data_IF_279466538443
#
_entry.id   IF_279466538443
#
_cell.length_a   1.000
_cell.length_b   1.000
_cell.length_c   1.000
_cell.angle_alpha   90.00
_cell.angle_beta   90.00
_cell.angle_gamma   90.00
#
_symmetry.space_group_name_H-M   'P 1'
#
loop_
_entity.id
_entity.type
_entity.pdbx_description
1 polymer ?
#
# COMPACT_ATOMS: atom_id res chain seq x y z
N UNK A 1 19.37 38.05 35.81
CA UNK A 1 19.00 38.58 36.82
C UNK A 1 17.39 38.64 36.92
N UNK A 2 16.70 38.26 37.51
CA UNK A 2 15.30 38.04 37.79
C UNK A 2 14.66 39.96 37.78
N UNK A 3 13.89 39.43 36.82
CA UNK A 3 12.67 39.63 38.12
C UNK A 3 11.31 39.97 37.20
N UNK A 4 10.45 38.69 37.81
CA UNK A 4 8.97 38.66 37.40
C UNK A 4 8.17 39.74 38.76
N UNK A 5 7.38 40.40 38.40
CA UNK A 5 5.75 40.87 39.36
C UNK A 5 4.70 41.66 38.84
N UNK A 6 3.86 40.67 38.10
CA UNK A 6 2.44 40.21 39.29
C UNK A 6 1.69 41.95 39.38
N UNK A 7 0.45 41.46 39.30
CA UNK A 7 -1.21 42.15 40.00
C UNK A 7 -2.03 43.27 39.12
N UNK A 8 -2.67 42.61 38.87
CA UNK A 8 -4.26 43.34 38.09
C UNK A 8 -4.90 44.40 39.33
N UNK A 9 -6.28 44.77 39.81
CA UNK A 9 -7.21 44.38 38.66
C UNK A 9 -8.23 45.86 37.86
N UNK A 10 -9.38 45.36 37.81
CA UNK A 10 -10.93 46.22 37.91
C UNK A 10 -11.10 46.66 36.81
N UNK A 11 -12.33 46.02 35.49
CA UNK A 11 -13.24 46.86 34.84
C UNK A 11 -14.68 47.89 35.72
N UNK A 12 -15.34 48.16 35.31
CA UNK A 12 -15.98 48.65 33.58
C UNK A 12 -15.68 49.89 33.30
N UNK A 13 -16.39 50.47 31.89
CA UNK A 13 -17.51 51.00 31.49
C UNK A 13 -17.65 51.40 30.10
N UNK A 14 -18.71 51.07 29.75
CA UNK A 14 -19.66 51.27 28.55
C UNK A 14 -19.20 52.31 27.83
N UNK A 15 -19.31 52.50 26.60
CA UNK A 15 -19.87 53.08 25.28
C UNK A 15 -19.92 52.86 24.25
N UNK A 16 -20.97 52.77 23.69
CA UNK A 16 -21.29 51.96 22.21
C UNK A 16 -21.20 52.58 21.31
N UNK A 17 -21.13 52.33 19.91
CA UNK A 17 -21.10 53.03 18.56
C UNK A 17 -21.75 51.68 17.86
N UNK A 18 -22.91 52.26 17.44
CA UNK A 18 -23.60 50.93 16.16
C UNK A 18 -22.68 51.74 14.64
N UNK A 19 -22.72 51.13 13.41
CA UNK A 19 -23.13 51.01 12.95
C UNK A 19 -23.00 49.89 12.11
N UNK A 20 -23.41 49.42 11.17
CA UNK A 20 -24.54 48.48 10.00
C UNK A 20 -23.20 47.99 9.23
N UNK A 21 -23.22 47.04 8.44
CA UNK A 21 -23.27 46.17 7.05
C UNK A 21 -24.03 45.16 7.18
N UNK A 22 -24.95 45.05 6.03
CA UNK A 22 -25.33 44.12 5.23
C UNK A 22 -25.15 43.53 3.82
N UNK A 23 -24.47 42.25 3.74
CA UNK A 23 -25.31 41.70 2.05
C UNK A 23 -24.99 40.38 2.44
N UNK A 24 -25.79 39.59 1.76
CA UNK A 24 -26.22 38.47 1.17
C UNK A 24 -25.91 38.72 -0.51
N UNK A 25 -25.01 37.57 -0.80
CA UNK A 25 -24.80 37.24 -2.19
C UNK A 25 -24.41 35.52 -2.87
N UNK A 26 -25.11 34.70 -2.37
CA UNK A 26 -25.67 33.88 -3.41
C UNK A 26 -24.47 33.82 -4.54
N UNK A 27 -24.39 32.60 -4.91
CA UNK A 27 -23.95 32.03 -6.41
C UNK A 27 -23.73 30.27 -5.90
N UNK A 28 -24.74 29.66 -6.61
CA UNK A 28 -25.17 28.94 -7.76
C UNK A 28 -24.14 27.43 -8.32
N UNK A 29 -25.07 26.74 -8.02
CA UNK A 29 -24.20 25.53 -8.75
C UNK A 29 -24.54 25.89 -9.99
N UNK A 30 -23.44 25.12 -10.54
CA UNK A 30 -22.98 24.68 -12.39
C UNK A 30 -23.21 23.45 -12.49
N UNK A 31 -24.11 22.75 -12.67
CA UNK A 31 -24.46 21.36 -13.31
C UNK A 31 -24.77 22.14 -14.61
N UNK A 32 -23.61 21.20 -15.56
CA UNK A 32 -23.13 21.09 -16.78
C UNK A 32 -24.19 19.96 -17.50
N UNK A 33 -25.49 20.38 -18.02
CA UNK A 33 -25.93 19.05 -19.06
C UNK A 33 -25.42 19.50 -20.29
N UNK A 34 -25.04 18.38 -21.05
CA UNK A 34 -25.13 18.34 -22.35
C UNK A 34 -25.79 16.94 -23.09
N UNK A 35 -26.43 17.02 -23.67
CA UNK A 35 -27.78 16.46 -24.26
C UNK A 35 -27.39 15.87 -25.71
N UNK A 36 -27.69 14.06 -25.18
CA UNK A 36 -28.61 13.08 -26.28
C UNK A 36 -28.10 13.49 -27.35
N UNK A 37 -27.51 12.74 -28.23
CA UNK A 37 -28.08 11.27 -28.93
C UNK A 37 -28.02 9.58 -28.53
N UNK A 38 -28.37 8.97 -28.50
CA UNK A 38 -29.76 8.51 -29.24
C UNK A 38 -29.76 7.47 -29.50
N UNK A 39 -29.67 5.97 -29.19
CA UNK A 39 -30.12 4.73 -29.53
C UNK A 39 -30.60 3.92 -28.91
N UNK A 40 -31.49 2.98 -29.27
CA UNK A 40 -32.52 2.16 -28.14
C UNK A 40 -32.33 1.36 -27.91
N UNK A 41 -32.20 0.58 -26.63
CA UNK A 41 -31.56 -0.52 -26.12
C UNK A 41 -33.51 -0.94 -25.57
N UNK A 42 -33.68 -2.14 -26.51
CA UNK A 42 -34.97 -2.97 -26.47
C UNK A 42 -34.78 -3.78 -25.48
N UNK A 43 -35.95 -3.77 -24.67
CA UNK A 43 -36.51 -5.10 -23.36
C UNK A 43 -36.73 -5.54 -24.06
N UNK A 44 -36.16 -6.69 -23.00
CA UNK A 44 -37.43 -8.27 -23.60
C UNK A 44 -37.14 -8.84 -22.26
N UNK A 45 -38.29 -8.40 -21.40
CA UNK A 45 -38.89 -9.26 -19.99
C UNK A 45 -38.61 -10.90 -20.32
N UNK A 46 -38.19 -11.38 -19.59
CA UNK A 46 -38.30 -12.91 -19.26
C UNK A 46 -39.13 -13.43 -18.00
N UNK A 47 -39.65 -14.40 -18.19
CA UNK A 47 -40.93 -14.45 -17.02
C UNK A 47 -40.41 -15.09 -15.93
N UNK A 48 -40.58 -15.03 -14.49
CA UNK A 48 -40.34 -16.23 -13.52
C UNK A 48 -41.00 -17.42 -14.35
N UNK A 49 -40.81 -18.62 -13.90
CA UNK A 49 -41.01 -20.07 -13.51
C UNK A 49 -40.24 -20.67 -12.69
N UNK A 50 -40.78 -21.27 -11.43
CA UNK A 50 -40.42 -22.37 -10.54
C UNK A 50 -39.79 -23.82 -10.94
N UNK A 51 -38.48 -24.42 -10.81
CA UNK A 51 -38.69 -25.64 -10.64
C UNK A 51 -37.65 -26.19 -10.22
N UNK A 52 -37.42 -26.52 -8.79
CA UNK A 52 -36.86 -27.67 -8.00
C UNK A 52 -35.88 -28.68 -7.99
N UNK A 53 -34.59 -28.25 -7.68
CA UNK A 53 -33.45 -29.25 -7.06
C UNK A 53 -32.74 -30.33 -7.74
N UNK A 54 -31.38 -30.28 -8.32
CA UNK A 54 -30.51 -31.15 -8.59
C UNK A 54 -29.39 -31.01 -8.85
N UNK A 55 -28.28 -31.12 -7.59
CA UNK A 55 -26.77 -30.92 -7.68
C UNK A 55 -26.10 -31.60 -8.88
N UNK A 56 -25.72 -30.93 -9.54
CA UNK A 56 -24.68 -31.37 -10.54
C UNK A 56 -23.53 -30.52 -10.42
N UNK A 57 -22.35 -31.18 -10.63
CA UNK A 57 -20.21 -30.75 -10.68
C UNK A 57 -20.59 -29.61 -11.69
N UNK A 58 -20.11 -28.60 -11.70
CA UNK A 58 -19.56 -28.03 -12.43
C UNK A 58 -18.13 -28.10 -12.58
N UNK A 59 -17.32 -28.71 -13.45
CA UNK A 59 -16.17 -28.63 -14.40
C UNK A 59 -16.33 -27.15 -14.97
N UNK A 60 -15.70 -25.72 -14.55
CA UNK A 60 -15.28 -24.96 -15.37
C UNK A 60 -14.18 -25.34 -16.78
N UNK A 61 -15.34 -25.65 -17.81
CA UNK A 61 -14.70 -25.37 -18.82
C UNK A 61 -14.40 -24.14 -19.47
N UNK A 62 -13.29 -23.12 -19.98
CA UNK A 62 -13.32 -22.16 -20.62
C UNK A 62 -13.27 -22.57 -21.57
N UNK A 63 -14.60 -22.53 -22.54
CA UNK A 63 -14.37 -22.37 -24.12
C UNK A 63 -13.88 -21.00 -24.58
N UNK A 64 -12.83 -21.25 -25.31
CA UNK A 64 -12.18 -20.01 -26.24
C UNK A 64 -13.36 -20.17 -26.99
N UNK A 65 -14.27 -19.25 -27.14
CA UNK A 65 -14.53 -18.49 -28.50
C UNK A 65 -13.53 -18.02 -29.30
N UNK A 66 -13.12 -18.61 -30.40
CA UNK A 66 -12.48 -18.08 -31.65
C UNK A 66 -13.45 -17.01 -31.93
N UNK A 67 -13.43 -15.91 -31.49
CA UNK A 67 -13.83 -14.84 -32.31
C UNK A 67 -12.07 -14.42 -34.08
N UNK A 68 -12.74 -15.40 -34.96
CA UNK A 68 -11.74 -15.21 -36.30
C UNK A 68 -12.26 -13.67 -36.70
N UNK A 69 -11.57 -12.52 -36.89
CA UNK A 69 -12.34 -11.35 -37.69
C UNK A 69 -12.51 -10.17 -37.29
N UNK A 70 -11.45 -9.81 -36.07
CA UNK A 70 -10.97 -8.13 -36.29
C UNK A 70 -9.04 -7.94 -36.81
N UNK A 71 -9.48 -7.37 -37.63
CA UNK A 71 -8.24 -6.83 -38.08
C UNK A 71 -8.51 -5.51 -37.62
N UNK A 72 -7.91 -5.39 -35.79
CA UNK A 72 -7.31 -4.35 -35.21
C UNK A 72 -5.96 -3.89 -35.64
N UNK A 73 -6.24 -3.14 -36.38
CA UNK A 73 -4.57 -2.33 -36.28
C UNK A 73 -3.81 -2.10 -35.11
N UNK A 74 -3.40 -2.54 -34.64
CA UNK A 74 -2.67 -2.39 -33.69
C UNK A 74 -1.76 -0.95 -33.75
N UNK A 75 -1.99 0.10 -33.16
CA UNK A 75 -0.86 1.61 -33.14
C UNK A 75 0.07 1.26 -32.83
N UNK A 76 1.34 1.61 -33.76
CA UNK A 76 2.96 0.94 -33.30
C UNK A 76 3.33 2.42 -32.72
N UNK A 77 3.92 2.14 -31.91
CA UNK A 77 5.06 3.13 -31.45
C UNK A 77 6.60 2.65 -30.65
N UNK A 78 7.55 3.35 -30.57
CA UNK A 78 8.95 3.05 -30.46
C UNK A 78 9.25 3.69 -28.96
N UNK A 79 9.66 3.27 -28.30
CA UNK A 79 10.54 4.27 -27.19
C UNK A 79 11.76 2.96 -27.18
N UNK A 80 12.75 3.83 -25.95
CA UNK A 80 13.68 3.20 -25.59
C UNK A 80 13.54 1.98 -25.09
N UNK A 81 12.64 1.95 -23.61
CA UNK A 81 12.09 1.20 -22.74
C UNK A 81 11.28 1.10 -22.73
N UNK A 82 10.31 -0.39 -22.60
CA UNK A 82 8.69 -0.35 -22.33
C UNK A 82 8.98 -0.81 -20.79
N UNK A 83 7.87 -0.67 -20.05
CA UNK A 83 8.05 -0.80 -18.46
C UNK A 83 6.42 -1.41 -18.40
N UNK A 84 6.48 -2.92 -18.16
CA UNK A 84 5.10 -3.64 -17.95
C UNK A 84 4.69 -3.61 -16.17
N UNK A 85 3.90 -2.79 -16.25
CA UNK A 85 3.50 -2.57 -14.76
C UNK A 85 3.24 -0.97 -13.81
N UNK A 86 2.04 -0.25 -13.98
CA UNK A 86 2.03 1.17 -13.47
C UNK A 86 1.76 1.16 -11.93
N UNK A 87 2.56 0.18 -11.01
CA UNK A 87 2.75 -0.05 -9.44
C UNK A 87 4.16 0.93 -9.33
N UNK A 88 4.81 1.20 -7.96
CA UNK A 88 5.12 1.99 -7.39
C UNK A 88 6.48 1.77 -8.24
N UNK A 89 6.74 0.12 -8.50
CA UNK A 89 8.69 -0.23 -8.59
C UNK A 89 8.38 0.13 -10.35
N UNK A 90 7.78 0.39 -11.19
CA UNK A 90 7.41 0.65 -13.25
C UNK A 90 7.45 2.02 -12.95
N UNK A 91 6.86 2.88 -12.02
CA UNK A 91 6.78 4.04 -12.35
C UNK A 91 8.32 5.00 -11.00
N UNK A 92 8.84 4.59 -10.68
CA UNK A 92 10.02 5.05 -10.06
C UNK A 92 10.95 4.21 -10.89
N UNK A 93 11.33 3.74 -11.43
CA UNK A 93 12.09 3.10 -12.85
C UNK A 93 11.94 3.72 -13.87
N UNK A 94 10.37 4.17 -14.49
CA UNK A 94 10.34 5.30 -15.11
C UNK A 94 10.69 6.50 -15.50
N UNK A 95 11.28 6.79 -13.72
CA UNK A 95 11.50 8.30 -12.94
C UNK A 95 12.76 8.63 -13.49
N UNK A 96 13.77 7.34 -13.11
CA UNK A 96 15.14 7.23 -13.05
C UNK A 96 15.70 7.17 -13.77
N UNK A 97 14.91 6.58 -15.39
CA UNK A 97 15.48 6.57 -16.71
C UNK A 97 14.94 7.90 -17.27
N UNK A 98 14.10 8.79 -16.93
CA UNK A 98 13.75 9.90 -17.17
C UNK A 98 14.62 10.99 -16.67
N UNK A 99 14.68 11.23 -15.31
CA UNK A 99 16.05 12.05 -15.10
C UNK A 99 17.79 12.02 -14.89
N UNK A 100 17.52 10.80 -15.13
CA UNK A 100 18.81 10.03 -15.34
C UNK A 100 19.54 10.09 -16.54
N UNK A 101 18.58 9.93 -17.35
CA UNK A 101 19.20 9.91 -19.25
C UNK A 101 18.50 10.29 -20.29
N UNK A 102 18.58 10.56 -21.46
CA UNK A 102 17.71 10.74 -22.86
C UNK A 102 16.92 9.92 -23.04
N UNK A 103 16.87 8.98 -22.71
CA UNK A 103 16.05 7.84 -22.67
C UNK A 103 14.70 8.53 -22.72
N UNK A 104 13.52 7.73 -24.08
CA UNK A 104 12.28 7.54 -24.07
C UNK A 104 11.60 6.41 -23.49
N UNK A 105 10.17 6.32 -22.59
CA UNK A 105 9.98 5.22 -21.66
C UNK A 105 8.45 5.29 -22.09
N UNK A 106 7.91 4.70 -22.23
CA UNK A 106 6.66 3.80 -21.83
C UNK A 106 6.19 2.94 -20.80
N UNK A 107 5.14 3.18 -19.74
CA UNK A 107 4.47 2.52 -18.87
C UNK A 107 3.38 2.03 -19.54
N UNK A 108 3.21 0.57 -19.43
CA UNK A 108 1.62 0.01 -19.81
C UNK A 108 1.21 -0.93 -18.30
N UNK A 109 0.45 -0.82 -18.33
CA UNK A 109 -0.39 -1.41 -17.39
C UNK A 109 -1.59 -2.36 -17.68
N UNK A 110 -2.41 -2.94 -17.18
CA UNK A 110 -3.45 -3.86 -17.20
C UNK A 110 -4.70 -3.50 -16.45
N UNK A 111 -4.29 -1.86 -15.97
CA UNK A 111 -5.59 -1.14 -15.00
C UNK A 111 -4.72 0.37 -14.70
N UNK A 112 -5.15 0.94 -14.37
CA UNK A 112 -4.92 1.98 -14.00
C UNK A 112 -3.38 2.03 -12.46
N UNK A 113 -2.95 3.51 -13.04
CA UNK A 113 -1.79 3.01 -11.69
C UNK A 113 -2.37 3.07 -10.39
N UNK A 114 -1.74 2.99 -9.30
CA UNK A 114 -2.00 2.34 -7.71
C UNK A 114 -2.84 1.08 -7.74
N UNK A 115 -3.56 0.65 -8.98
CA UNK A 115 -4.66 -0.74 -8.95
C UNK A 115 -4.14 -2.14 -8.21
N UNK A 116 -2.47 -2.13 -8.04
CA UNK A 116 -2.38 -3.28 -7.73
C UNK A 116 -1.85 -3.27 -6.06
N UNK A 117 -0.91 -4.42 -5.88
CA UNK A 117 -0.79 -4.10 -4.14
C UNK A 117 -0.40 -2.26 -3.59
N UNK A 118 0.39 -2.15 -4.91
CA UNK A 118 0.82 -0.62 -4.40
C UNK A 118 -0.38 0.44 -3.62
N UNK A 119 -1.94 0.36 -4.19
CA UNK A 119 -2.78 0.80 -3.55
C UNK A 119 -3.66 0.18 -2.26
N UNK A 120 -3.47 -0.42 -2.43
CA UNK A 120 -3.76 -1.98 -1.56
C UNK A 120 -2.68 -2.15 -0.11
N UNK A 121 -1.55 -1.11 0.02
CA UNK A 121 -0.76 -1.14 0.66
C UNK A 121 -0.57 0.03 1.78
N UNK A 122 -0.05 -0.04 3.27
CA UNK A 122 0.01 1.02 4.14
C UNK A 122 1.22 2.02 4.21
N UNK A 123 1.69 1.98 3.00
CA UNK A 123 2.99 3.14 3.28
C UNK A 123 3.84 3.10 3.67
N UNK A 124 3.66 1.66 4.58
CA UNK A 124 5.48 1.96 5.60
C UNK A 124 6.62 2.21 5.00
N UNK A 125 7.47 2.82 5.25
CA UNK A 125 8.81 2.92 5.31
C UNK A 125 9.18 2.39 6.56
N UNK A 126 9.31 1.51 7.52
CA UNK A 126 9.68 0.82 8.53
C UNK A 126 11.17 0.13 8.74
N UNK A 127 11.81 0.34 9.62
CA UNK A 127 13.41 -0.16 9.36
C UNK A 127 13.07 -1.01 10.81
N UNK A 128 11.95 -0.82 11.84
CA UNK A 128 11.79 -1.23 13.52
C UNK A 128 11.76 -2.73 13.21
N UNK A 129 11.53 -3.70 11.93
CA UNK A 129 11.35 -5.25 11.82
C UNK A 129 12.18 -5.77 10.73
N UNK A 130 12.83 -4.77 10.45
CA UNK A 130 14.25 -5.49 9.62
C UNK A 130 15.37 -5.87 10.61
N UNK A 131 15.94 -6.58 9.57
CA UNK A 131 17.62 -7.48 9.99
C UNK A 131 18.51 -6.54 9.46
N UNK A 132 19.22 -5.80 10.39
CA UNK A 132 20.22 -5.72 10.04
C UNK A 132 21.16 -6.84 9.21
N UNK A 133 22.43 -6.55 8.48
CA UNK A 133 22.75 -7.74 7.80
C UNK A 133 21.97 -8.59 6.85
N UNK A 134 21.07 -8.53 6.62
CA UNK A 134 20.05 -9.55 6.02
C UNK A 134 20.19 -9.12 4.40
N UNK A 135 20.07 -9.90 2.97
CA UNK A 135 20.14 -9.59 1.95
C UNK A 135 19.91 -8.23 1.53
N UNK A 136 18.71 -8.24 2.30
CA UNK A 136 17.79 -6.43 1.84
C UNK A 136 17.99 -5.67 2.64
N UNK A 137 19.03 -5.53 3.66
CA UNK A 137 19.29 -4.48 4.32
C UNK A 137 19.63 -3.32 4.10
N UNK A 138 20.85 -3.26 3.04
CA UNK A 138 21.43 -2.32 2.36
C UNK A 138 20.17 -1.58 1.13
N UNK A 139 19.21 -2.56 0.54
CA UNK A 139 18.05 -1.75 -0.20
C UNK A 139 17.13 -1.14 0.78
N UNK A 140 16.93 -1.55 1.71
CA UNK A 140 16.21 -1.15 2.70
C UNK A 140 16.69 0.68 3.22
N UNK A 141 18.08 0.51 3.53
CA UNK A 141 18.49 1.54 3.90
C UNK A 141 18.60 2.56 3.38
N UNK A 142 18.97 2.19 2.04
CA UNK A 142 19.02 3.23 0.50
C UNK A 142 17.60 3.85 0.44
N UNK A 143 16.42 2.85 0.30
CA UNK A 143 15.23 2.93 -0.40
C UNK A 143 14.52 4.14 1.09
N UNK A 144 14.48 3.96 2.36
CA UNK A 144 14.81 4.81 2.64
C UNK A 144 15.13 6.52 2.87
N UNK A 145 16.46 6.18 2.85
CA UNK A 145 17.15 7.33 2.20
C UNK A 145 16.93 8.38 1.29
N UNK A 146 16.34 7.30 0.08
CA UNK A 146 15.65 7.98 -1.31
C UNK A 146 14.27 8.80 -1.53
N UNK A 147 13.77 8.13 -0.23
CA UNK A 147 12.34 8.58 0.02
C UNK A 147 12.51 9.98 0.87
N UNK A 148 13.48 9.89 1.97
CA UNK A 148 14.02 11.29 2.91
C UNK A 148 14.47 12.14 1.97
N UNK A 149 15.10 11.89 0.88
CA UNK A 149 16.13 13.08 0.24
C UNK A 149 14.57 13.54 -0.91
N UNK A 150 13.63 12.39 -1.41
CA UNK A 150 12.35 13.22 -2.62
C UNK A 150 11.54 14.38 -1.34
N UNK A 151 11.32 13.73 -0.28
CA UNK A 151 10.21 14.90 0.97
C UNK A 151 10.93 15.92 1.32
N UNK A 152 12.33 16.14 1.16
CA UNK A 152 13.66 17.10 1.46
C UNK A 152 13.22 17.77 -0.17
N UNK A 153 13.37 17.23 -1.20
CA UNK A 153 13.03 18.39 -2.44
C UNK A 153 11.70 18.69 -2.71
N UNK A 154 10.93 18.03 -2.14
CA UNK A 154 9.17 19.03 -2.24
C UNK A 154 9.47 20.31 -1.26
N UNK A 155 9.70 19.79 -0.39
CA UNK A 155 9.97 21.27 0.60
C UNK A 155 10.73 22.30 0.51
N UNK A 156 11.76 21.59 -0.42
CA UNK A 156 12.91 23.03 -0.98
C UNK A 156 12.33 23.37 -2.31
N UNK A 157 11.04 23.38 -2.90
CA UNK A 157 10.44 23.84 -3.87
C UNK A 157 9.11 24.62 -3.18
N UNK A 158 9.15 24.42 -1.81
CA UNK A 158 7.89 25.13 -1.19
C UNK A 158 6.43 24.77 -0.89
N UNK A 159 6.38 23.23 -1.39
CA UNK A 159 5.66 22.87 -1.39
C UNK A 159 5.47 21.85 0.58
N UNK A 160 4.05 21.25 0.88
CA UNK A 160 4.24 20.32 1.57
C UNK A 160 4.08 18.89 1.19
N UNK A 161 5.36 18.53 2.13
CA UNK A 161 5.22 16.54 2.27
C UNK A 161 4.33 15.99 2.30
N UNK A 162 3.36 16.17 3.25
CA UNK A 162 2.50 15.40 3.94
C UNK A 162 1.16 15.81 2.56
N UNK A 163 1.13 16.73 2.32
CA UNK A 163 0.07 16.95 1.59
C UNK A 163 0.48 16.29 -0.11
N UNK A 164 1.39 16.73 -0.48
CA UNK A 164 1.83 15.66 -1.44
C UNK A 164 2.24 14.20 -1.76
N UNK A 165 2.76 13.35 -0.73
CA UNK A 165 3.30 12.35 -0.50
C UNK A 165 2.50 11.78 0.88
N UNK A 166 1.98 12.56 1.53
CA UNK A 166 1.09 11.42 2.88
C UNK A 166 2.30 11.45 3.75
N UNK A 167 3.86 12.27 3.79
CA UNK A 167 4.91 11.75 4.19
C UNK A 167 5.23 12.31 5.44
N UNK A 168 5.20 11.39 6.79
CA UNK A 168 4.77 11.64 7.66
C UNK A 168 6.23 10.81 8.95
N UNK A 169 6.60 11.40 9.79
CA UNK A 169 7.74 10.96 10.57
C UNK A 169 6.92 10.44 11.56
N UNK A 170 6.28 8.58 11.58
CA UNK A 170 5.18 8.30 12.21
C UNK A 170 5.72 8.05 13.11
N UNK A 171 6.98 7.59 13.30
CA UNK A 171 7.99 6.50 14.11
C UNK A 171 7.24 5.22 13.85
N UNK A 172 7.74 4.39 14.45
CA UNK A 172 7.48 2.67 14.16
C UNK A 172 7.50 1.86 15.97
N UNK A 173 6.64 1.14 16.52
CA UNK A 173 6.73 0.74 17.47
C UNK A 173 6.47 -1.18 17.00
N UNK A 174 7.10 -2.13 17.28
CA UNK A 174 7.38 -3.48 17.42
C UNK A 174 6.56 -3.80 18.60
N UNK A 175 5.50 -4.51 18.68
CA UNK A 175 5.04 -4.63 20.35
C UNK A 175 5.08 -6.23 20.71
N UNK A 176 5.39 -6.19 21.53
CA UNK A 176 4.96 -7.44 22.40
C UNK A 176 4.25 -7.88 23.26
N UNK A 177 3.95 -8.66 24.11
CA UNK A 177 2.99 -8.71 24.87
C UNK A 177 3.25 -9.70 25.95
N UNK A 178 4.19 -10.83 25.92
CA UNK A 178 4.69 -11.85 26.74
C UNK A 178 6.56 -10.83 27.05
N UNK A 179 6.71 -11.72 28.10
CA UNK A 179 8.10 -12.05 29.01
C UNK A 179 9.31 -12.20 27.78
N UNK A 180 9.42 -13.13 26.75
CA UNK A 180 9.50 -13.88 25.82
C UNK A 180 9.67 -12.60 25.10
N UNK A 181 8.61 -12.30 23.86
CA UNK A 181 8.76 -11.33 23.21
C UNK A 181 9.67 -9.91 23.89
N UNK A 182 9.22 -9.61 25.19
CA UNK A 182 10.40 -8.52 25.45
C UNK A 182 11.95 -8.79 25.38
N UNK A 183 12.06 -10.14 25.64
CA UNK A 183 13.54 -10.34 25.75
C UNK A 183 13.94 -10.05 23.80
N UNK A 184 13.09 -10.64 22.72
CA UNK A 184 13.34 -10.50 21.68
C UNK A 184 13.37 -9.03 21.06
N UNK A 185 12.96 -8.20 21.64
CA UNK A 185 12.22 -6.64 21.46
C UNK A 185 13.93 -6.12 21.43
N UNK A 186 14.36 -6.60 22.98
CA UNK A 186 15.48 -5.74 23.32
C UNK A 186 17.08 -6.09 22.42
N UNK A 187 17.01 -7.46 21.81
CA UNK A 187 17.42 -8.15 20.83
C UNK A 187 17.35 -7.11 19.44
N UNK A 188 16.43 -6.95 19.02
CA UNK A 188 16.04 -6.02 17.76
C UNK A 188 16.35 -4.69 18.15
N UNK A 189 16.20 -4.03 19.17
CA UNK A 189 16.73 -2.95 19.86
C UNK A 189 18.65 -2.56 19.85
N UNK A 190 18.85 -3.66 20.40
CA UNK A 190 20.61 -4.18 20.29
C UNK A 190 21.19 -3.63 18.75
N UNK A 191 20.51 -4.70 17.88
CA UNK A 191 21.07 -5.01 16.69
C UNK A 191 20.83 -3.50 15.60
N UNK A 192 19.46 -3.42 16.15
CA UNK A 192 19.33 -1.93 14.90
C UNK A 192 20.17 -0.77 15.65
N UNK A 193 20.62 -0.66 16.83
CA UNK A 193 21.68 0.44 17.38
C UNK A 193 22.81 -0.01 16.87
N UNK A 194 23.02 -0.97 17.12
CA UNK A 194 24.40 -1.39 16.23
C UNK A 194 24.99 -0.95 14.88
N UNK A 195 23.74 -1.28 14.41
CA UNK A 195 23.56 -0.41 12.93
C UNK A 195 23.34 0.39 12.84
N UNK A 196 23.37 1.55 13.54
CA UNK A 196 23.44 3.49 13.51
C UNK A 196 21.56 3.50 13.67
N UNK A 197 21.10 2.55 14.02
CA UNK A 197 19.36 3.20 13.84
C UNK A 197 18.94 3.64 14.97
N UNK A 198 18.65 4.96 15.55
CA UNK A 198 18.22 5.43 17.06
C UNK A 198 16.63 4.78 17.62
N UNK A 199 17.04 3.36 17.26
CA UNK A 199 16.24 2.20 18.26
C UNK A 199 16.00 2.43 19.84
N UNK A 200 14.81 2.50 20.66
CA UNK A 200 14.93 2.30 21.98
C UNK A 200 13.99 1.22 22.06
N UNK A 201 14.29 0.19 23.62
CA UNK A 201 13.24 -0.15 23.97
C UNK A 201 12.56 0.39 24.84
N UNK A 202 10.88 0.32 24.78
CA UNK A 202 10.06 0.96 25.98
C UNK A 202 8.97 -0.40 26.82
N UNK A 203 9.63 -0.28 28.27
CA UNK A 203 8.52 -0.68 29.28
C UNK A 203 7.05 -0.74 28.69
N UNK A 204 6.45 -1.37 29.85
CA UNK A 204 5.28 -1.31 30.27
C UNK A 204 4.99 -0.12 29.82
N UNK A 205 5.41 0.85 31.10
CA UNK A 205 5.41 2.40 31.43
C UNK A 205 5.75 2.76 30.58
N UNK A 206 6.70 2.85 29.91
CA UNK A 206 7.20 3.64 29.27
C UNK A 206 6.15 3.94 28.01
N UNK A 207 6.04 2.64 27.32
CA UNK A 207 4.97 2.84 26.34
C UNK A 207 3.59 3.07 26.52
N UNK A 208 3.15 3.04 27.62
CA UNK A 208 1.74 3.83 28.05
C UNK A 208 2.27 5.59 28.14
N UNK A 209 3.09 6.01 28.27
CA UNK A 209 3.32 7.10 27.98
C UNK A 209 3.51 7.97 26.52
N UNK A 210 4.29 6.98 26.16
CA UNK A 210 4.55 7.48 24.20
C UNK A 210 3.26 6.71 23.38
N UNK A 211 2.71 5.73 24.00
CA UNK A 211 1.48 5.48 23.26
C UNK A 211 0.09 5.04 23.91
N UNK A 212 -0.12 6.49 24.66
CA UNK A 212 -1.36 5.52 25.78
C UNK A 212 -2.55 5.24 25.23
N UNK A 213 -2.96 4.99 24.18
CA UNK A 213 -3.91 4.36 23.60
C UNK A 213 -4.21 2.71 23.47
N UNK A 214 -2.36 2.51 23.85
CA UNK A 214 -2.13 0.90 23.70
C UNK A 214 -2.02 0.44 24.79
N UNK A 215 -2.35 -0.88 25.07
CA UNK A 215 -2.41 -1.59 25.98
C UNK A 215 -1.64 -3.41 25.79
N UNK A 216 -0.48 -3.41 26.87
CA UNK A 216 0.25 -4.83 26.35
C UNK A 216 0.36 -5.53 27.78
N UNK A 217 0.08 -4.78 28.91
CA UNK A 217 0.01 -5.72 30.15
C UNK A 217 1.35 -5.78 30.43
N UNK A 218 1.46 -6.05 31.78
CA UNK A 218 2.94 -5.84 32.61
C UNK A 218 4.26 -6.34 31.96
N UNK A 219 3.76 -7.48 31.49
CA UNK A 219 5.08 -8.66 30.87
C UNK A 219 5.45 -7.51 29.65
N UNK A 220 4.83 -7.17 28.84
CA UNK A 220 4.62 -6.47 27.82
C UNK A 220 5.53 -5.08 27.38
N UNK A 221 5.97 -4.65 26.19
CA UNK A 221 7.07 -3.96 26.01
C UNK A 221 6.96 -3.36 24.39
N UNK A 222 7.65 -2.57 24.10
CA UNK A 222 7.84 -2.23 22.57
C UNK A 222 9.57 -1.92 21.77
N UNK A 223 9.85 -2.31 21.08
CA UNK A 223 10.99 -2.09 20.29
C UNK A 223 10.51 -0.67 19.40
N UNK A 224 10.97 0.49 19.60
CA UNK A 224 10.54 1.90 19.07
C UNK A 224 11.68 2.13 18.53
N UNK A 225 11.26 2.82 17.05
CA UNK A 225 11.79 3.65 15.71
C UNK A 225 11.55 4.97 15.59
N UNK A 226 11.92 6.13 16.03
CA UNK A 226 11.25 7.30 15.89
C UNK A 226 11.32 8.04 14.34
N UNK A 227 12.63 7.30 13.85
CA UNK A 227 13.18 7.58 12.37
C UNK A 227 12.21 7.04 10.76
N UNK A 228 10.69 6.32 11.66
CA UNK A 228 10.45 5.76 10.69
C UNK A 228 9.68 6.75 10.02
N UNK A 229 9.18 6.34 8.51
CA UNK A 229 8.11 6.88 8.26
C UNK A 229 6.85 6.06 7.44
N UNK A 230 6.17 6.89 7.15
CA UNK A 230 4.63 6.66 6.37
C UNK A 230 4.14 7.53 5.42
N UNK A 231 4.30 6.50 4.04
CA UNK A 231 3.33 8.14 3.30
C UNK A 231 1.90 7.30 2.65
N UNK A 232 1.19 8.30 2.15
CA UNK A 232 0.09 7.81 1.33
C UNK A 232 0.65 7.07 0.00
N UNK A 233 -0.14 5.77 -0.21
CA UNK A 233 -0.11 5.14 -1.59
C UNK A 233 -0.63 5.94 -2.85
N UNK A 234 -1.65 6.17 -2.62
CA UNK A 234 -2.62 7.12 -4.06
C UNK A 234 -1.65 8.38 -4.18
N UNK A 235 -1.36 9.26 -3.05
CA UNK A 235 -1.27 10.62 -3.23
C UNK A 235 0.57 10.44 -4.01
N UNK A 236 1.27 9.49 -3.31
CA UNK A 236 3.11 9.09 -3.65
C UNK A 236 2.80 8.42 -5.58
N UNK A 237 2.10 7.97 -6.12
CA UNK A 237 1.77 7.14 -7.18
C UNK A 237 1.89 8.68 -8.30
N UNK A 238 0.15 9.53 -7.93
CA UNK A 238 -0.12 10.55 -8.42
C UNK A 238 0.72 11.77 -8.51
N UNK A 239 1.78 11.77 -7.45
CA UNK A 239 3.07 12.73 -7.90
C UNK A 239 4.08 12.00 -8.53
N UNK A 240 4.31 10.96 -8.75
CA UNK A 240 5.56 10.41 -9.46
C UNK A 240 4.81 10.42 -10.79
N UNK A 241 3.73 10.52 -11.16
CA UNK A 241 3.06 9.95 -12.45
C UNK A 241 2.94 11.67 -13.01
N UNK A 242 2.77 12.81 -12.05
CA UNK A 242 2.66 14.01 -12.44
C UNK A 242 4.35 14.59 -12.81
N UNK A 243 5.05 14.21 -12.10
CA UNK A 243 6.48 14.29 -12.33
C UNK A 243 6.76 13.93 -13.68
N UNK A 244 6.78 12.37 -13.87
CA UNK A 244 7.02 11.74 -15.24
C UNK A 244 6.20 12.36 -16.37
N UNK A 245 5.14 13.00 -16.39
CA UNK A 245 4.28 13.31 -17.37
C UNK A 245 5.09 14.64 -18.10
N UNK A 246 5.69 15.43 -16.64
CA UNK A 246 7.06 16.56 -17.52
C UNK A 246 7.75 16.04 -18.89
N UNK A 247 8.21 15.18 -19.16
CA UNK A 247 8.16 14.72 -19.92
C UNK A 247 7.55 14.45 -21.41
N UNK A 248 6.78 14.69 -21.62
CA UNK A 248 5.80 13.64 -22.32
C UNK A 248 5.96 14.88 -23.68
N UNK A 249 5.69 16.28 -23.49
CA UNK A 249 6.60 17.42 -24.44
C UNK A 249 7.63 17.34 -24.85
N UNK A 250 8.43 16.79 -24.40
CA UNK A 250 9.44 15.71 -25.16
C UNK A 250 9.65 14.61 -25.70
N UNK A 251 8.48 14.38 -26.19
CA UNK A 251 7.84 12.63 -26.33
C UNK A 251 9.04 12.03 -25.82
N UNK A 252 9.51 11.93 -24.35
CA UNK A 252 10.54 11.15 -23.95
C UNK A 252 9.45 9.90 -22.99
N UNK A 253 7.84 10.24 -22.87
CA UNK A 253 6.71 9.86 -21.89
C UNK A 253 5.89 9.55 -22.35
N UNK A 254 5.21 8.47 -21.95
CA UNK A 254 3.98 7.43 -22.75
C UNK A 254 3.52 6.96 -21.96
N UNK A 255 2.35 6.48 -21.24
CA UNK A 255 0.94 5.80 -20.44
C UNK A 255 0.22 5.29 -21.46
N UNK A 256 0.25 3.77 -21.37
CA UNK A 256 -0.51 3.14 -21.56
C UNK A 256 -1.59 1.75 -20.83
N UNK A 257 -2.34 2.42 -20.31
CA UNK A 257 -3.59 1.97 -19.17
C UNK A 257 -4.68 1.20 -19.58
N UNK A 258 -4.75 0.37 -19.08
CA UNK A 258 -6.26 -0.83 -19.29
C UNK A 258 -5.75 -1.45 -20.85
N UNK A 259 -4.30 -1.73 -20.53
CA UNK A 259 -3.53 -2.16 -21.69
C UNK A 259 -2.69 -3.68 -21.14
N UNK A 260 -3.35 -4.59 -20.98
CA UNK A 260 -2.54 -6.04 -20.58
C UNK A 260 -1.70 -6.35 -21.37
N UNK A 261 -0.14 -6.76 -21.12
CA UNK A 261 0.77 -7.18 -22.11
C UNK A 261 0.18 -8.50 -22.30
N UNK A 262 0.06 -8.97 -23.33
CA UNK A 262 -0.35 -10.00 -24.05
C UNK A 262 0.88 -11.27 -24.74
N UNK A 263 1.99 -10.34 -25.41
CA UNK A 263 2.98 -11.07 -25.90
C UNK A 263 4.05 -10.05 -25.71
N UNK A 264 5.28 -10.70 -25.99
CA UNK A 264 6.64 -10.33 -25.86
C UNK A 264 7.27 -10.40 -27.49
N UNK A 265 7.43 -9.21 -28.21
CA UNK A 265 7.77 -9.35 -29.32
C UNK A 265 9.46 -9.54 -29.80
N UNK A 266 9.42 -10.65 -30.35
CA UNK A 266 10.60 -11.02 -30.67
C UNK A 266 11.60 -10.80 -32.08
N UNK A 267 12.67 -10.65 -31.91
CA UNK A 267 13.38 -10.57 -33.69
C UNK A 267 13.59 -12.10 -33.87
N UNK A 268 13.32 -11.91 -35.20
CA UNK A 268 13.15 -13.54 -35.99
C UNK A 268 14.59 -13.78 -35.92
N UNK A 269 15.76 -12.88 -36.21
CA UNK A 269 17.12 -13.29 -36.50
C UNK A 269 18.33 -13.67 -34.86
N UNK A 270 17.43 -12.83 -33.90
CA UNK A 270 18.44 -13.36 -33.02
C UNK A 270 17.73 -13.75 -31.64
N UNK A 271 16.21 -13.58 -31.60
CA UNK A 271 15.35 -14.32 -30.80
C UNK A 271 15.15 -12.73 -29.17
N UNK A 272 15.78 -12.36 -29.55
CA UNK A 272 16.00 -10.62 -28.10
C UNK A 272 14.70 -10.28 -28.08
N UNK A 273 14.35 -9.84 -27.28
CA UNK A 273 12.69 -9.11 -26.85
C UNK A 273 12.94 -7.63 -27.56
N UNK A 274 12.17 -7.30 -28.55
CA UNK A 274 12.27 -5.98 -29.11
C UNK A 274 10.83 -5.34 -28.81
N UNK A 275 9.83 -5.83 -27.67
CA UNK A 275 8.84 -4.99 -27.41
C UNK A 275 8.06 -6.24 -26.59
N UNK A 276 6.90 -5.13 -26.82
CA UNK A 276 5.73 -5.60 -25.57
C UNK A 276 4.37 -5.22 -26.77
N UNK A 277 3.71 -6.51 -26.45
CA UNK A 277 2.21 -6.48 -27.48
C UNK A 277 1.50 -6.05 -26.37
N UNK A 278 0.05 -5.47 -26.77
CA UNK A 278 -0.99 -5.54 -26.00
C UNK A 278 -2.27 -5.58 -26.83
N UNK A 279 -3.63 -5.72 -26.94
CA UNK A 279 -4.43 -5.53 -27.24
C UNK A 279 -4.56 -4.02 -28.46
N UNK A 280 -4.67 -3.47 -28.20
CA UNK A 280 -4.61 -1.67 -29.45
C UNK A 280 -3.69 -1.27 -29.58
N UNK A 281 -1.88 -1.91 -28.79
CA UNK A 281 -0.81 -1.15 -29.46
C UNK A 281 0.32 -2.30 -29.28
N UNK A 282 1.14 -1.86 -30.61
CA UNK A 282 2.22 -2.91 -30.81
C UNK A 282 3.25 -1.45 -30.22
N UNK A 283 4.37 -1.99 -28.90
CA UNK A 283 5.59 -1.11 -28.06
C UNK A 283 6.76 -1.59 -28.86
N UNK A 284 7.32 -1.04 -29.00
CA UNK A 284 8.95 -1.48 -29.57
C UNK A 284 10.15 -0.84 -28.68
N UNK A 285 10.34 -1.60 -27.89
CA UNK A 285 11.36 -1.39 -27.27
C UNK A 285 12.70 -1.35 -27.59
N UNK A 286 13.67 -0.39 -27.78
CA UNK A 286 15.11 -0.45 -28.99
C UNK A 286 16.34 -0.85 -27.92
N UNK A 287 16.22 -1.39 -26.48
CA UNK A 287 17.12 -1.39 -25.52
C UNK A 287 16.65 -2.40 -24.72
N UNK A 288 15.22 -1.92 -23.80
CA UNK A 288 14.55 -3.04 -22.66
C UNK A 288 13.53 -3.20 -22.55
N UNK A 289 12.71 -4.10 -22.19
CA UNK A 289 11.49 -4.32 -21.72
C UNK A 289 11.71 -4.47 -20.10
N UNK A 290 10.81 -4.09 -19.05
CA UNK A 290 10.90 -3.84 -17.71
C UNK A 290 9.74 -4.88 -17.71
N UNK A 291 10.00 -5.37 -16.90
CA UNK A 291 8.51 -6.32 -15.87
C UNK A 291 8.72 -5.89 -14.83
N UNK A 292 7.70 -4.93 -13.98
CA UNK A 292 7.34 -4.58 -13.06
C UNK A 292 5.84 -4.81 -12.78
N UNK A 293 5.18 -5.93 -13.05
CA UNK A 293 4.20 -6.76 -12.91
C UNK A 293 3.68 -6.97 -11.58
N UNK A 294 4.72 -6.59 -10.43
CA UNK A 294 4.36 -6.99 -8.92
C UNK A 294 3.97 -8.42 -8.67
N UNK A 295 3.23 -8.56 -8.14
CA UNK A 295 3.00 -10.26 -7.84
C UNK A 295 2.49 -10.89 -8.92
N UNK A 296 1.94 -10.33 -9.71
CA UNK A 296 1.40 -11.15 -11.43
C UNK A 296 3.21 -11.40 -12.08
N UNK A 297 4.30 -10.46 -11.86
CA UNK A 297 5.46 -11.60 -12.70
C UNK A 297 5.43 -12.43 -13.18
N UNK A 298 5.23 -13.83 -12.12
CA UNK A 298 5.34 -14.47 -12.28
C UNK A 298 4.35 -15.37 -12.97
N UNK A 299 2.95 -15.23 -12.79
CA UNK A 299 2.19 -15.78 -14.36
C UNK A 299 2.11 -14.88 -15.55
N UNK A 300 2.49 -13.80 -15.24
CA UNK A 300 2.55 -12.97 -16.47
C UNK A 300 3.90 -13.35 -17.33
N UNK A 301 4.95 -13.67 -17.10
CA UNK A 301 6.00 -14.22 -17.38
C UNK A 301 5.96 -15.80 -18.17
N UNK A 302 5.07 -16.46 -17.10
CA UNK A 302 4.49 -17.58 -17.91
C UNK A 302 3.66 -17.56 -18.94
N UNK A 303 2.78 -16.81 -19.21
CA UNK A 303 2.17 -16.83 -20.12
C UNK A 303 3.22 -15.98 -21.68
N UNK A 304 3.64 -14.42 -21.25
CA UNK A 304 4.29 -14.64 -22.14
C UNK A 304 5.89 -15.32 -22.82
N UNK A 305 5.96 -16.34 -22.26
CA UNK A 305 7.07 -17.28 -22.63
C UNK A 305 6.72 -19.07 -23.11
N UNK A 306 5.19 -18.65 -23.17
CA UNK A 306 4.25 -20.01 -23.41
C UNK A 306 4.84 -20.48 -24.58
N UNK A 307 5.56 -19.52 -25.66
CA UNK A 307 5.97 -20.17 -27.37
C UNK A 307 7.18 -19.84 -27.31
N UNK A 308 8.03 -19.93 -26.35
CA UNK A 308 9.29 -20.13 -25.94
C UNK A 308 10.00 -21.05 -25.52
N UNK A 309 11.15 -21.13 -26.38
CA UNK A 309 12.05 -22.92 -25.98
C UNK A 309 12.97 -22.32 -24.72
N UNK A 310 12.07 -21.94 -23.75
CA UNK A 310 13.11 -21.11 -22.82
C UNK A 310 12.00 -21.24 -21.11
N UNK A 311 12.27 -22.52 -20.49
CA UNK A 311 11.72 -21.91 -19.11
C UNK A 311 12.13 -21.44 -18.25
N UNK A 312 11.35 -20.15 -18.39
CA UNK A 312 11.79 -19.15 -16.93
C UNK A 312 10.74 -19.23 -15.88
N UNK A 313 11.08 -19.87 -14.73
CA UNK A 313 10.75 -19.55 -13.85
C UNK A 313 10.97 -18.17 -13.31
N UNK A 314 9.94 -17.25 -12.62
CA UNK A 314 9.60 -16.01 -11.58
C UNK A 314 9.41 -16.60 -10.64
N UNK A 315 9.92 -16.76 -9.16
CA UNK A 315 9.44 -17.16 -7.80
C UNK A 315 8.31 -16.16 -6.89
N UNK A 316 7.62 -15.61 -7.77
CA UNK A 316 7.10 -14.98 -7.29
C UNK A 316 5.39 -15.39 -7.13
N UNK A 317 5.10 -15.45 -5.44
CA UNK A 317 3.46 -15.95 -5.98
C UNK A 317 2.64 -15.11 -5.00
N UNK A 318 1.11 -14.42 -5.95
CA UNK A 318 0.15 -13.76 -4.67
C UNK A 318 -0.25 -14.37 -3.68
N UNK A 319 -0.10 -12.96 -2.74
CA UNK A 319 -0.59 -13.55 -0.88
C UNK A 319 -1.33 -12.67 -1.15
N UNK A 320 -2.91 -12.85 -0.07
CA UNK A 320 -3.98 -12.40 0.33
C UNK A 320 -3.82 -11.77 1.67
N UNK A 321 -3.45 -10.17 1.44
CA UNK A 321 -3.71 -9.38 3.35
C UNK A 321 -5.07 -8.50 2.83
N UNK A 322 -5.82 -8.16 4.45
CA UNK A 322 -6.80 -7.48 4.07
C UNK A 322 -6.43 -6.13 4.84
N UNK A 323 -7.01 -5.34 4.25
CA UNK A 323 -6.52 -3.33 4.57
C UNK A 323 -7.97 -3.09 5.11
N UNK A 324 -8.13 -2.94 6.51
CA UNK A 324 -9.13 -1.67 6.81
C UNK A 324 -9.05 -0.43 7.17
N UNK A 325 -9.70 0.60 6.58
CA UNK A 325 -9.38 1.94 6.81
C UNK A 325 -10.88 2.50 7.59
N UNK A 326 -11.03 2.99 8.65
CA UNK A 326 -12.20 3.32 9.55
C UNK A 326 -11.83 5.08 9.43
N UNK A 327 -12.78 5.47 8.53
CA UNK A 327 -13.25 6.55 7.93
C UNK A 327 -13.47 7.26 9.59
N UNK A 328 -13.37 8.88 9.64
CA UNK A 328 -14.16 9.61 10.75
C UNK A 328 -13.54 9.53 12.26
N UNK A 329 -12.53 8.52 12.18
CA UNK A 329 -12.13 7.54 13.59
C UNK A 329 -11.58 8.85 14.58
N UNK A 330 -12.34 8.29 16.12
CA UNK A 330 -12.43 10.10 16.82
C UNK A 330 -12.57 9.12 18.46
N UNK A 331 -11.77 7.15 18.20
CA UNK A 331 -12.34 7.06 20.00
C UNK A 331 -11.18 6.85 20.51
N UNK A 332 -10.19 7.28 19.69
CA UNK A 332 -8.72 7.25 20.37
C UNK A 332 -7.79 7.89 19.26
N UNK A 333 -6.44 8.10 19.54
CA UNK A 333 -5.41 8.67 18.56
C UNK A 333 -4.38 7.59 18.60
N UNK A 334 -4.06 7.36 17.43
CA UNK A 334 -2.39 6.51 17.85
C UNK A 334 -1.38 7.34 17.32
N UNK A 335 -0.46 7.51 18.02
CA UNK A 335 0.75 8.46 18.10
C UNK A 335 1.77 8.06 16.62
N UNK A 336 1.86 6.61 17.33
CA UNK A 336 2.94 5.70 15.90
C UNK A 336 2.25 4.97 15.34
N UNK A 337 3.05 4.10 14.13
CA UNK A 337 2.89 3.30 13.62
C UNK A 337 3.00 2.02 14.37
N UNK A 338 1.88 0.98 14.62
CA UNK A 338 2.05 -0.60 15.24
C UNK A 338 2.37 -1.48 14.21
N UNK A 339 3.08 -2.78 15.02
CA UNK A 339 3.25 -3.20 14.48
C UNK A 339 3.44 -4.76 15.34
N UNK A 340 2.79 -6.14 15.46
CA UNK A 340 2.64 -7.24 16.61
C UNK A 340 4.25 -8.08 16.29
N UNK A 341 4.86 -8.12 17.07
CA UNK A 341 6.32 -9.46 17.24
C UNK A 341 5.51 -10.76 15.91
N UNK A 342 4.54 -10.79 16.35
CA UNK A 342 4.51 -12.22 15.47
C UNK A 342 3.95 -11.80 13.94
N UNK A 343 4.04 -10.41 13.17
CA UNK A 343 4.07 -10.70 12.24
C UNK A 343 5.03 -10.77 11.56
N UNK A 344 6.38 -11.27 11.96
CA UNK A 344 7.48 -11.12 11.41
C UNK A 344 7.90 -12.61 11.01
N UNK A 345 7.07 -13.25 11.89
CA UNK A 345 7.34 -14.91 12.34
C UNK A 345 6.53 -15.22 11.08
N UNK A 346 5.29 -14.46 10.74
CA UNK A 346 4.83 -15.05 9.33
C UNK A 346 5.24 -14.60 8.14
N UNK A 347 5.94 -13.40 8.09
CA UNK A 347 6.91 -12.83 6.98
C UNK A 347 7.74 -13.95 7.04
N UNK A 348 8.74 -14.17 8.29
CA UNK A 348 10.03 -15.27 7.82
C UNK A 348 8.71 -16.58 7.67
N UNK A 349 8.31 -17.35 7.79
CA UNK A 349 7.47 -18.37 7.69
C UNK A 349 7.15 -19.07 6.16
N UNK A 350 7.06 -17.57 5.71
CA UNK A 350 6.96 -17.88 3.64
C UNK A 350 7.75 -17.58 2.89
N UNK A 351 9.10 -17.97 3.51
CA UNK A 351 10.36 -17.47 2.87
C UNK A 351 11.09 -18.88 3.46
N UNK A 352 10.91 -19.76 4.21
CA UNK A 352 11.59 -21.15 4.23
C UNK A 352 10.39 -22.26 3.19
N UNK A 353 11.00 -23.09 2.11
CA UNK A 353 10.58 -24.38 1.81
C UNK A 353 10.53 -25.08 2.87
N UNK A 354 10.41 -26.01 2.95
CA UNK A 354 10.72 -27.04 3.78
C UNK A 354 11.62 -27.73 3.79
N UNK A 355 13.02 -27.76 4.34
CA UNK A 355 13.88 -28.34 3.88
C UNK A 355 14.48 -28.39 5.48
N UNK A 356 15.29 -29.70 5.38
CA UNK A 356 15.44 -30.40 6.54
C UNK A 356 15.16 -30.30 8.26
N UNK A 357 14.75 -31.14 8.86
CA UNK A 357 14.44 -31.84 10.12
C UNK A 357 16.16 -30.95 10.38
N UNK A 358 16.08 -30.54 11.72
CA UNK A 358 16.94 -29.90 13.21
C UNK A 358 17.03 -28.73 13.25
N UNK A 359 16.12 -28.33 13.51
CA UNK A 359 15.60 -26.58 14.27
C UNK A 359 14.72 -26.55 14.43
N UNK A 360 14.90 -25.78 16.07
CA UNK A 360 13.80 -25.54 17.10
C UNK A 360 12.36 -25.78 16.03
N UNK A 361 11.32 -26.71 16.74
CA UNK A 361 10.00 -27.25 16.43
C UNK A 361 8.90 -25.62 17.20
N UNK A 362 9.23 -24.84 15.74
CA UNK A 362 8.25 -23.86 15.90
C UNK A 362 6.70 -24.89 15.56
N UNK A 363 5.92 -25.12 16.56
CA UNK A 363 4.81 -25.42 15.98
C UNK A 363 3.57 -24.34 14.91
N UNK A 364 4.09 -24.65 13.75
CA UNK A 364 3.35 -24.05 12.74
C UNK A 364 1.47 -24.29 13.13
N UNK A 365 1.46 -25.01 13.69
CA UNK A 365 -0.13 -25.36 13.77
C UNK A 365 -1.03 -24.71 14.55
N UNK A 366 -0.82 -23.28 15.53
CA UNK A 366 -1.83 -22.20 15.55
C UNK A 366 -1.93 -21.40 14.44
N UNK A 367 -3.25 -21.34 14.47
CA UNK A 367 -3.72 -20.07 13.54
C UNK A 367 -3.38 -18.55 14.13
N UNK A 368 -2.65 -17.56 13.38
CA UNK A 368 -2.34 -16.83 14.06
C UNK A 368 -2.04 -15.75 13.23
N UNK A 369 -2.70 -14.58 13.75
CA UNK A 369 -3.22 -13.63 12.77
C UNK A 369 -2.48 -12.23 13.63
N UNK A 370 -1.79 -11.53 12.48
CA UNK A 370 -0.54 -10.26 13.13
C UNK A 370 -1.29 -8.95 12.18
N UNK A 371 -1.16 -7.73 12.83
CA UNK A 371 -1.74 -6.58 12.81
C UNK A 371 -0.76 -5.94 12.83
N UNK A 372 -1.19 -5.02 12.02
CA UNK A 372 -0.46 -3.52 11.89
C UNK A 372 -1.34 -2.25 11.57
N UNK A 373 -1.30 -1.36 13.03
CA UNK A 373 -2.36 -0.24 12.82
C UNK A 373 -1.46 1.28 12.92
N UNK A 374 -2.06 1.96 12.02
CA UNK A 374 -1.57 3.52 12.38
C UNK A 374 -2.94 4.49 11.70
N UNK A 375 -2.44 5.58 12.06
CA UNK A 375 -3.81 7.12 11.57
C UNK A 375 -2.74 7.27 10.12
N UNK A 376 -3.74 7.06 9.06
CA UNK A 376 -3.47 8.57 7.84
C UNK A 376 -3.55 9.84 8.59
N UNK A 377 -3.48 10.66 7.04
CA UNK A 377 -3.00 12.23 6.88
C UNK A 377 -4.60 12.77 7.26
N UNK A 378 -5.31 11.85 7.14
CA UNK A 378 -6.72 12.57 7.61
C UNK A 378 -7.16 12.14 8.84
N UNK A 379 -6.50 11.12 9.64
CA UNK A 379 -6.92 10.75 10.88
C UNK A 379 -7.37 9.39 10.78
N UNK A 380 -7.98 9.02 9.69
CA UNK A 380 -9.00 7.89 9.72
C UNK A 380 -7.54 6.43 10.19
N UNK A 381 -8.53 5.69 11.02
CA UNK A 381 -7.35 3.99 11.31
C UNK A 381 -7.27 3.45 10.16
N UNK A 382 -6.28 3.03 10.31
CA UNK A 382 -5.99 2.13 9.25
C UNK A 382 -5.22 0.91 9.79
N UNK A 383 -5.75 -0.03 9.41
CA UNK A 383 -5.51 -1.70 10.04
C UNK A 383 -5.03 -2.52 8.77
N UNK A 384 -3.77 -3.12 9.22
CA UNK A 384 -3.40 -4.44 8.38
C UNK A 384 -3.11 -5.49 8.71
N UNK A 385 -3.65 -6.40 7.65
CA UNK A 385 -4.07 -7.80 8.72
C UNK A 385 -3.19 -8.83 7.63
N UNK A 386 -2.41 -9.24 8.33
CA UNK A 386 -1.90 -10.65 7.68
C UNK A 386 -2.12 -11.72 8.02
N UNK A 387 -2.76 -13.24 7.85
CA UNK A 387 -3.12 -14.41 8.20
C UNK A 387 -2.25 -15.16 7.84
N UNK A 388 -2.41 -16.42 8.20
CA UNK A 388 -1.61 -17.84 8.15
C UNK A 388 -2.61 -18.45 8.55
N UNK A 389 -3.82 -19.21 7.94
CA UNK A 389 -4.52 -19.91 7.94
C UNK A 389 -5.47 -19.80 8.96
N UNK A 390 -6.63 -20.21 8.48
CA UNK A 390 -7.83 -20.59 8.72
C UNK A 390 -8.72 -20.14 10.43
N UNK A 391 -9.47 -18.72 10.77
CA UNK A 391 -10.06 -18.18 11.99
C UNK A 391 -9.42 -18.27 12.91
N UNK A 392 -9.39 -17.01 12.99
CA UNK A 392 -8.49 -16.84 14.60
C UNK A 392 -9.51 -15.59 15.08
N UNK A 393 -9.39 -15.21 15.93
CA UNK A 393 -10.09 -13.69 16.90
C UNK A 393 -8.72 -13.04 17.77
N UNK A 394 -8.37 -11.78 17.72
CA UNK A 394 -7.77 -11.62 18.19
C UNK A 394 -8.06 -9.85 18.93
N UNK A 395 -7.04 -9.12 19.70
CA UNK A 395 -7.98 -8.10 20.08
C UNK A 395 -7.17 -6.70 20.25
N UNK A 396 -7.27 -6.03 19.84
CA UNK A 396 -7.04 -4.59 20.81
C UNK A 396 -7.82 -3.65 21.61
N UNK A 397 -7.53 -3.66 22.47
CA UNK A 397 -8.06 -2.90 23.51
C UNK A 397 -7.58 -1.75 24.03
N UNK A 398 -8.42 -0.83 23.32
CA UNK A 398 -8.49 0.58 23.49
C UNK A 398 -9.48 1.54 24.43
N UNK A 399 -8.54 1.89 25.41
CA UNK A 399 -9.41 2.45 26.57
C UNK A 399 -10.23 4.01 25.95
N UNK A 400 -11.70 3.40 26.52
CA UNK A 400 -12.62 4.96 25.97
C UNK A 400 -12.89 5.25 27.28
N UNK A 401 -13.45 6.61 27.49
CA UNK A 401 -14.26 7.51 28.43
C UNK A 401 -15.50 6.14 28.70
N UNK A 402 -15.00 5.67 29.78
CA UNK A 402 -16.56 4.84 30.61
C UNK A 402 -16.65 3.61 30.08
N UNK A 403 -15.61 3.06 28.93
CA UNK A 403 -15.84 1.81 28.08
C UNK A 403 -14.57 1.31 27.85
N UNK A 404 -14.48 0.14 27.46
CA UNK A 404 -13.46 -0.69 27.13
C UNK A 404 -13.91 -1.03 25.50
N UNK A 405 -12.81 -0.35 24.38
CA UNK A 405 -13.45 -0.94 22.97
C UNK A 405 -12.76 -2.13 22.50
N UNK A 406 -13.55 -3.11 22.72
CA UNK A 406 -12.86 -4.57 22.59
C UNK A 406 -12.66 -4.10 20.39
N UNK A 407 -12.11 -3.99 19.92
CA UNK A 407 -11.65 -4.41 18.14
C UNK A 407 -11.59 -5.84 17.91
N UNK A 408 -12.51 -6.73 18.12
CA UNK A 408 -12.85 -8.05 17.81
C UNK A 408 -12.81 -8.46 16.58
N UNK A 409 -11.68 -8.89 15.53
CA UNK A 409 -11.96 -9.49 14.16
C UNK A 409 -12.65 -11.03 14.17
N UNK A 410 -13.46 -11.37 13.59
CA UNK A 410 -13.65 -12.63 13.32
C UNK A 410 -13.61 -12.95 11.88
N UNK A 411 -12.32 -13.63 10.86
CA UNK A 411 -12.61 -14.04 9.69
C UNK A 411 -12.72 -15.48 9.57
N UNK A 412 -14.43 -15.39 8.50
CA UNK A 412 -14.46 -16.99 8.24
C UNK A 412 -13.88 -17.18 6.36
N UNK A 413 -12.94 -17.82 6.52
CA UNK A 413 -12.74 -17.99 5.28
C UNK A 413 -13.72 -18.80 4.35
N UNK A 414 -14.40 -19.23 4.41
CA UNK A 414 -15.60 -19.30 3.51
C UNK A 414 -16.62 -18.62 3.03
N UNK A 415 -16.97 -17.43 4.03
CA UNK A 415 -18.46 -16.30 3.78
C UNK A 415 -17.76 -15.09 3.55
N UNK A 416 -16.54 -15.09 3.77
CA UNK A 416 -16.26 -13.29 2.94
C UNK A 416 -16.69 -12.11 4.04
N UNK A 417 -17.27 -12.80 5.23
CA UNK A 417 -17.64 -11.27 6.10
C UNK A 417 -16.54 -11.61 7.54
N UNK A 418 -16.24 -9.78 7.44
CA UNK A 418 -16.05 -9.34 8.51
C UNK A 418 -16.72 -8.79 9.24
N UNK A 419 -17.17 -9.78 10.68
CA UNK A 419 -17.36 -9.29 12.10
C UNK A 419 -16.85 -8.39 12.85
N UNK A 420 -16.86 -7.25 12.67
CA UNK A 420 -16.86 -6.17 13.80
C UNK A 420 -17.56 -5.79 14.99
N UNK A 421 -17.56 -6.73 15.77
CA UNK A 421 -18.23 -6.52 17.51
C UNK A 421 -17.45 -5.50 17.80
N UNK A 422 -18.29 -4.54 18.27
CA UNK A 422 -17.75 -3.09 19.12
C UNK A 422 -18.79 -3.76 20.46
N UNK A 423 -18.00 -4.43 21.48
CA UNK A 423 -18.20 -4.82 22.55
C UNK A 423 -17.90 -3.52 22.88
N UNK A 424 -19.20 -2.83 23.81
CA UNK A 424 -18.86 -1.92 24.94
C UNK A 424 -19.09 -2.58 26.20
N UNK A 425 -17.56 -2.58 26.94
CA UNK A 425 -18.03 -2.95 28.64
C UNK A 425 -18.04 -1.87 29.24
#
# INVERSE_FOLDING_TARGET
MASTSMRTPSNPITKGVFCYNTRKHLLARLISNSSFFGRKLVDNSLSYSTSTSGKKTLRNRSELVRVSGLNATSESHSFDVVIVGAGVIGLTIARQFLIGSNLSVAVVDAAVPCSGATGAGQGYIWMIHKTPGSDKWELAMRSRKLWEMFAESIQHQGMNPVEILGWKKTGSLLVGRTADDTVKLSRTVEKLSEAGLGAKFLSSNDLLVEEPALMVGKEGGAAFLPDDFQLNARLMVACIEKANRQFTSEGRYAEFYYEPAISLLRSGSTGEVEGVQTLNYILNAKKAVVIAAGCWSGSLMQDLMRDSNTDLAVPVKPRKGHLLVIENFKCFKLNHGLMEVGYIDHEAATLQPSASDSGPIYHAQTPSISMAATMDTSGNLVLGILSVHKIVFFFFFFPLPGSLLELCFSFNASSLCLSLSLSFF
#
